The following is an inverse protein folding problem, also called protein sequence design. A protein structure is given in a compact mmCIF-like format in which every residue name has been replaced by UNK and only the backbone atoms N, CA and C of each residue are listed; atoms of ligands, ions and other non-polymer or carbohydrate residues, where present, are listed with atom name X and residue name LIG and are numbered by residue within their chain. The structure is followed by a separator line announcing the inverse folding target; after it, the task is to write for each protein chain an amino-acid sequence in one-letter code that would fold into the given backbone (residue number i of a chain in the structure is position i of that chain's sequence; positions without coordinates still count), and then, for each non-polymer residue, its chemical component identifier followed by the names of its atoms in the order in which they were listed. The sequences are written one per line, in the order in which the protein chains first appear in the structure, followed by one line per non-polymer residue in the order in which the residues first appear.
data_IF_217455760047
#
_entry.id   IF_217455760047
#
_cell.length_a   1.000
_cell.length_b   1.000
_cell.length_c   1.000
_cell.angle_alpha   90.00
_cell.angle_beta   90.00
_cell.angle_gamma   90.00
#
_symmetry.space_group_name_H-M   'P 1'
#
loop_
_entity.id
_entity.type
_entity.pdbx_description
1 polymer ?
#
# COMPACT_ATOMS: atom_id res chain seq x y z
N UNK A 1 14.31 -1.66 20.50
CA UNK A 1 13.88 -2.44 19.21
C UNK A 1 12.65 -1.84 18.13
N UNK A 2 13.61 -1.40 16.82
CA UNK A 2 12.23 -0.68 16.19
C UNK A 2 11.49 -1.76 15.43
N UNK A 3 10.10 -1.79 15.80
CA UNK A 3 9.30 -2.81 15.20
C UNK A 3 8.23 -1.64 14.49
N UNK A 4 8.30 -2.21 13.10
CA UNK A 4 6.98 -1.60 12.43
C UNK A 4 5.75 -2.31 11.99
N UNK A 5 4.67 -1.97 11.47
CA UNK A 5 3.31 -2.68 11.44
C UNK A 5 2.86 -2.52 9.80
N UNK A 6 1.86 -3.08 9.39
CA UNK A 6 1.25 -2.88 8.59
C UNK A 6 0.15 -3.65 8.43
N UNK A 7 -1.43 -3.17 7.94
CA UNK A 7 -2.43 -3.89 8.17
C UNK A 7 -2.22 -4.71 6.69
N UNK A 8 -2.63 -6.22 6.51
CA UNK A 8 -3.03 -6.69 5.60
C UNK A 8 -4.38 -7.25 5.20
N UNK A 9 -4.36 -8.09 4.61
CA UNK A 9 -5.97 -8.58 4.28
C UNK A 9 -6.25 -9.65 5.39
N UNK A 10 -7.38 -9.18 6.38
CA UNK A 10 -8.21 -9.57 7.60
C UNK A 10 -6.79 -10.24 8.65
N UNK A 11 -5.59 -9.29 8.88
CA UNK A 11 -4.92 -9.43 9.41
C UNK A 11 -3.62 -7.94 9.81
N UNK A 12 -2.52 -8.52 10.52
CA UNK A 12 -1.43 -7.64 10.28
C UNK A 12 -0.32 -8.36 10.37
N UNK A 13 0.81 -7.55 9.95
CA UNK A 13 1.74 -7.83 9.62
C UNK A 13 2.78 -6.94 10.99
N UNK A 14 3.82 -7.38 11.16
CA UNK A 14 4.97 -7.15 12.23
C UNK A 14 6.36 -7.09 11.60
N UNK A 15 7.02 -6.28 11.55
CA UNK A 15 8.32 -6.34 11.00
C UNK A 15 9.28 -5.35 11.88
N UNK A 16 10.89 -6.22 12.22
CA UNK A 16 11.73 -5.82 12.20
C UNK A 16 13.04 -5.46 11.32
N UNK A 17 14.17 -5.53 11.31
CA UNK A 17 15.18 -5.39 11.02
C UNK A 17 15.63 -6.78 10.52
N UNK A 18 15.53 -8.02 10.88
CA UNK A 18 15.72 -9.38 10.22
C UNK A 18 14.83 -9.93 9.89
N UNK A 19 13.54 -9.67 10.55
CA UNK A 19 12.81 -10.84 10.26
C UNK A 19 10.84 -9.82 10.30
N UNK A 20 9.65 -10.68 9.63
CA UNK A 20 8.70 -10.01 9.80
C UNK A 20 8.01 -11.36 10.14
N UNK A 21 7.01 -11.15 10.34
CA UNK A 21 5.42 -12.25 10.90
C UNK A 21 4.27 -11.55 10.42
N UNK A 22 3.21 -12.31 10.00
CA UNK A 22 2.09 -11.91 9.08
C UNK A 22 0.95 -12.79 10.03
N UNK A 23 -0.26 -12.51 11.17
CA UNK A 23 -1.15 -12.64 11.22
C UNK A 23 -2.10 -12.98 11.10
N UNK A 24 -2.75 -13.79 10.16
CA UNK A 24 -4.56 -12.90 9.60
C UNK A 24 -5.55 -14.25 10.01
N UNK A 25 -6.53 -13.74 9.95
CA UNK A 25 -7.85 -14.27 10.44
C UNK A 25 -8.33 -15.06 9.04
N UNK A 26 -8.88 -16.72 9.41
CA UNK A 26 -9.35 -17.49 7.95
C UNK A 26 -10.86 -17.27 8.16
N UNK A 27 -11.29 -17.42 6.86
CA UNK A 27 -12.71 -17.42 6.95
C UNK A 27 -13.69 -18.40 8.02
N UNK A 28 -12.64 -19.10 8.85
CA UNK A 28 -13.01 -20.18 9.54
C UNK A 28 -13.22 -19.72 10.84
N UNK A 29 -12.62 -17.97 11.31
CA UNK A 29 -12.18 -17.68 12.38
C UNK A 29 -11.02 -18.02 12.97
N UNK A 30 -10.53 -18.78 12.78
CA UNK A 30 -8.60 -19.17 13.35
C UNK A 30 -7.70 -18.36 12.63
N UNK A 31 -6.82 -18.14 13.54
CA UNK A 31 -5.81 -17.61 13.37
C UNK A 31 -4.71 -18.26 12.57
N UNK A 32 -3.97 -17.80 11.43
CA UNK A 32 -2.79 -18.18 10.83
C UNK A 32 -1.60 -17.71 11.06
N UNK A 33 -0.78 -17.72 11.05
CA UNK A 33 0.86 -16.97 11.42
C UNK A 33 2.02 -17.36 10.47
N UNK A 34 2.58 -16.75 10.05
CA UNK A 34 3.56 -16.99 8.99
C UNK A 34 4.45 -15.91 9.68
N UNK A 35 5.85 -16.41 9.51
CA UNK A 35 7.23 -15.99 9.77
C UNK A 35 8.14 -15.82 8.70
N UNK A 36 8.41 -15.05 8.47
CA UNK A 36 9.37 -15.30 7.08
C UNK A 36 11.24 -13.93 7.36
N UNK A 37 12.21 -13.97 6.87
CA UNK A 37 12.59 -13.20 7.10
C UNK A 37 12.95 -12.10 6.23
N UNK A 38 13.34 -10.84 6.81
CA UNK A 38 12.84 -9.49 6.32
C UNK A 38 14.09 -9.34 5.35
N UNK A 39 13.51 -8.86 4.05
CA UNK A 39 14.80 -8.83 3.10
C UNK A 39 15.44 -7.33 3.42
N UNK A 40 17.18 -7.82 3.55
CA UNK A 40 17.92 -6.96 3.93
C UNK A 40 18.93 -6.16 2.72
N UNK A 41 19.20 -5.45 3.42
CA UNK A 41 20.55 -4.67 2.15
C UNK A 41 21.67 -5.45 2.04
N UNK A 42 22.63 -5.16 0.42
CA UNK A 42 24.24 -5.29 1.06
C UNK A 42 24.59 -4.10 1.81
N UNK A 43 25.14 -4.49 2.44
CA UNK A 43 25.98 -3.55 3.55
C UNK A 43 26.80 -1.90 2.75
N UNK A 44 27.05 -2.31 1.48
CA UNK A 44 27.83 -1.33 0.48
C UNK A 44 26.89 0.26 0.40
N UNK A 45 25.42 -0.44 0.35
CA UNK A 45 24.62 0.67 0.26
C UNK A 45 23.98 1.36 1.50
N UNK A 46 25.05 1.45 2.22
CA UNK A 46 24.91 1.94 3.97
C UNK A 46 25.17 3.18 3.27
N UNK A 47 25.19 4.51 2.20
CA UNK A 47 25.36 6.14 2.21
C UNK A 47 23.75 6.64 2.69
N UNK A 48 24.23 7.44 3.34
CA UNK A 48 23.11 8.13 3.90
C UNK A 48 21.86 8.26 2.95
N UNK A 49 21.81 8.61 1.89
CA UNK A 49 20.50 9.24 1.22
C UNK A 49 19.82 7.75 0.23
N UNK A 50 20.82 6.89 -0.08
CA UNK A 50 20.49 5.92 -0.78
C UNK A 50 19.75 4.70 0.44
N UNK A 51 20.64 4.77 1.48
CA UNK A 51 19.65 3.95 2.55
C UNK A 51 18.63 3.85 2.98
N UNK A 52 17.90 5.27 2.58
CA UNK A 52 16.56 5.15 2.96
C UNK A 52 15.15 5.10 1.50
N UNK A 53 15.88 5.44 0.83
CA UNK A 53 14.78 5.12 -0.48
C UNK A 53 15.14 3.51 -0.70
N UNK A 54 16.34 3.09 -0.47
CA UNK A 54 16.59 0.93 -0.66
C UNK A 54 15.66 0.63 0.35
N UNK A 55 15.94 1.20 1.33
CA UNK A 55 15.00 0.45 2.58
C UNK A 55 13.45 0.36 2.45
N UNK A 56 12.80 1.99 2.12
CA UNK A 56 11.95 2.11 1.68
C UNK A 56 11.24 1.03 0.44
N UNK A 57 12.50 0.85 -0.91
CA UNK A 57 11.53 -0.41 -1.77
C UNK A 57 11.75 -1.78 -0.96
N UNK A 58 12.64 -1.75 -0.10
CA UNK A 58 12.63 -3.31 0.60
C UNK A 58 11.34 -3.92 1.70
N UNK A 59 10.98 -2.56 2.39
CA UNK A 59 9.54 -2.48 3.10
C UNK A 59 8.57 -2.51 1.91
N UNK A 60 8.69 -2.11 0.85
CA UNK A 60 7.10 -1.87 -0.07
C UNK A 60 7.14 -3.78 -0.35
N UNK A 61 8.36 -3.97 -0.99
CA UNK A 61 8.61 -5.80 -1.48
C UNK A 61 7.66 -6.50 -0.28
N UNK A 62 8.57 -6.26 0.86
CA UNK A 62 8.04 -6.96 2.22
C UNK A 62 6.67 -7.29 2.14
N UNK A 63 6.05 -6.03 2.50
CA UNK A 63 4.97 -5.56 2.28
C UNK A 63 3.84 -5.73 1.49
N UNK A 64 4.43 -5.89 0.05
CA UNK A 64 3.24 -6.44 -1.10
C UNK A 64 3.32 -8.20 -0.95
N UNK A 65 4.39 -8.68 -0.75
CA UNK A 65 4.46 -10.16 -0.33
C UNK A 65 3.60 -10.56 0.80
N UNK A 66 3.54 -9.85 1.98
CA UNK A 66 2.88 -9.91 3.22
C UNK A 66 0.86 -9.86 2.47
N UNK A 67 0.55 -8.89 1.64
CA UNK A 67 -0.58 -8.35 1.24
C UNK A 67 -1.14 -9.78 0.28
N UNK A 68 0.04 -10.37 -0.55
CA UNK A 68 -0.42 -11.50 -1.59
C UNK A 68 -0.60 -12.52 -0.70
N UNK A 69 0.27 -12.96 0.54
CA UNK A 69 0.17 -14.04 1.13
C UNK A 69 -0.73 -14.14 1.88
N UNK A 70 -2.17 -12.84 2.81
CA UNK A 70 -2.81 -12.44 3.68
C UNK A 70 -4.03 -12.53 2.55
N UNK A 71 -3.83 -11.90 0.99
CA UNK A 71 -4.66 -12.55 -0.08
C UNK A 71 -5.70 -14.19 -0.35
N UNK A 72 -4.01 -14.57 -0.65
CA UNK A 72 -4.47 -15.91 -0.64
C UNK A 72 -4.69 -16.97 0.55
N UNK A 73 -4.56 -16.65 1.33
CA UNK A 73 -5.29 -17.16 2.50
C UNK A 73 -6.76 -17.33 2.90
N UNK A 74 -7.42 -16.43 2.23
CA UNK A 74 -9.02 -16.21 2.33
C UNK A 74 -9.27 -16.19 1.20
N UNK A 75 -8.82 -16.33 -0.13
CA UNK A 75 -9.32 -16.84 -1.35
C UNK A 75 -9.50 -18.41 -1.07
N UNK A 76 -10.59 -19.06 -2.11
CA UNK A 76 -10.65 -20.03 -2.13
C UNK A 76 -9.30 -20.70 -3.34
N UNK A 77 -9.33 -22.04 -2.82
CA UNK A 77 -7.98 -22.72 -3.38
C UNK A 77 -7.91 -22.07 -5.54
N UNK A 78 -9.07 -22.43 -5.83
CA UNK A 78 -9.46 -22.36 -7.20
C UNK A 78 -8.97 -20.44 -7.19
N UNK A 79 -9.27 -19.59 -6.36
CA UNK A 79 -9.02 -18.19 -6.99
C UNK A 79 -7.81 -17.31 -6.48
N UNK A 80 -6.57 -18.29 -6.39
CA UNK A 80 -5.25 -18.28 -5.88
C UNK A 80 -4.64 -17.33 -7.41
N UNK A 81 -4.23 -16.29 -7.34
CA UNK A 81 -3.89 -15.16 -7.90
C UNK A 81 -2.27 -15.68 -8.27
N UNK A 82 -1.68 -15.95 -9.40
CA UNK A 82 -0.52 -16.09 -9.94
C UNK A 82 0.14 -14.55 -9.61
N UNK A 83 1.36 -14.70 -9.81
CA UNK A 83 2.51 -13.75 -10.00
C UNK A 83 2.35 -12.67 -10.98
N UNK A 84 2.23 -13.37 -12.54
CA UNK A 84 1.59 -12.34 -13.22
C UNK A 84 0.50 -11.61 -13.34
N UNK A 85 -0.51 -12.14 -12.97
CA UNK A 85 -2.09 -11.25 -12.28
C UNK A 85 -1.63 -10.16 -11.53
N UNK A 86 -1.08 -10.92 -10.21
CA UNK A 86 -0.54 -9.58 -9.10
C UNK A 86 0.15 -8.33 -9.66
N UNK A 87 1.23 -8.90 -10.00
CA UNK A 87 2.46 -7.63 -10.86
C UNK A 87 1.17 -7.04 -11.86
N UNK A 88 0.57 -7.60 -12.68
CA UNK A 88 -0.40 -6.88 -13.64
C UNK A 88 -1.19 -6.17 -13.33
N UNK A 89 -2.28 -6.39 -12.27
CA UNK A 89 -2.79 -5.68 -11.38
C UNK A 89 -2.43 -4.39 -10.84
N UNK A 90 -0.95 -4.77 -9.74
CA UNK A 90 -0.25 -3.20 -9.31
C UNK A 90 -0.01 -2.67 -10.54
N UNK A 91 0.57 -2.58 -11.44
CA UNK A 91 1.05 -2.20 -12.79
C UNK A 91 -0.33 -0.79 -12.75
N UNK A 92 -1.08 -1.85 -13.45
CA UNK A 92 -2.38 -0.77 -14.03
C UNK A 92 -2.81 -0.29 -12.79
N UNK A 93 -2.85 -0.70 -11.11
CA UNK A 93 -3.40 0.21 -10.45
C UNK A 93 -2.04 1.34 -10.50
N UNK A 94 -1.39 0.93 -10.35
CA UNK A 94 -0.24 2.06 -10.19
C UNK A 94 -0.18 3.40 -11.45
N UNK A 95 -0.65 2.97 -12.90
CA UNK A 95 -0.74 3.56 -13.68
C UNK A 95 -2.28 4.68 -13.26
N UNK A 96 -3.27 3.60 -13.17
CA UNK A 96 -4.82 4.52 -13.01
C UNK A 96 -4.26 5.51 -11.81
N UNK A 97 -3.54 5.25 -10.94
CA UNK A 97 -3.10 6.09 -9.64
C UNK A 97 -2.69 7.21 -10.15
N UNK A 98 -1.61 7.60 -11.17
CA UNK A 98 -1.05 8.19 -11.94
C UNK A 98 -2.40 9.12 -12.82
N UNK A 99 -3.07 8.85 -13.69
CA UNK A 99 -3.84 9.31 -14.54
C UNK A 99 -4.36 10.01 -13.20
N UNK A 100 -5.35 9.23 -12.70
CA UNK A 100 -6.23 10.10 -11.42
C UNK A 100 -5.71 11.22 -10.89
N UNK A 101 -4.41 10.84 -10.02
CA UNK A 101 -4.07 11.87 -8.93
C UNK A 101 -3.19 13.19 -9.52
N UNK A 102 -2.76 12.79 -10.95
CA UNK A 102 -1.65 13.31 -11.02
C UNK A 102 -1.84 14.07 -12.39
N UNK A 103 -2.22 12.89 -13.74
CA UNK A 103 -3.08 13.74 -14.87
C UNK A 103 -4.35 14.58 -14.71
N UNK A 104 -5.09 13.93 -14.16
CA UNK A 104 -6.59 14.78 -14.30
C UNK A 104 -6.80 15.94 -13.64
N UNK A 105 -6.38 16.34 -12.46
CA UNK A 105 -5.87 17.48 -11.88
C UNK A 105 -5.11 18.54 -12.39
N UNK A 106 -3.99 18.26 -12.94
CA UNK A 106 -3.21 18.76 -14.04
C UNK A 106 -3.85 19.34 -15.31
N UNK A 107 -4.48 18.50 -15.70
CA UNK A 107 -5.41 19.20 -17.17
C UNK A 107 -6.91 19.96 -16.75
N UNK A 108 -7.75 19.67 -15.61
CA UNK A 108 -8.24 20.34 -15.05
C UNK A 108 -7.67 21.83 -14.43
N UNK A 109 -7.02 21.62 -13.60
CA UNK A 109 -6.60 23.14 -13.62
C UNK A 109 -6.21 24.11 -14.74
N UNK A 110 -5.48 23.06 -15.91
CA UNK A 110 -5.08 23.92 -16.93
C UNK A 110 -5.87 24.20 -18.37
N UNK A 111 -7.40 23.71 -17.93
CA UNK A 111 -8.60 24.41 -18.08
C UNK A 111 -8.87 25.73 -18.07
N UNK A 112 -8.84 25.73 -16.49
CA UNK A 112 -9.45 27.12 -15.69
C UNK A 112 -8.35 28.29 -16.06
N UNK A 113 -6.77 27.76 -15.80
CA UNK A 113 -5.72 28.82 -15.44
C UNK A 113 -4.64 27.81 -16.35
N UNK A 114 -3.86 29.04 -17.72
CA UNK A 114 -2.60 28.13 -18.22
C UNK A 114 -1.70 28.10 -17.25
N UNK A 115 -1.79 28.90 -16.42
CA UNK A 115 -0.07 29.50 -15.91
C UNK A 115 -0.05 30.60 -14.88
N UNK A 116 1.27 30.67 -14.21
CA UNK A 116 0.99 31.36 -12.71
C UNK A 116 0.80 30.69 -11.14
N UNK A 117 0.70 31.59 -10.71
CA UNK A 117 0.54 30.91 -9.24
C UNK A 117 -0.72 30.50 -9.46
N UNK A 118 -1.84 30.48 -9.67
CA UNK A 118 -3.13 30.61 -9.62
C UNK A 118 -3.37 28.65 -10.11
N UNK A 119 -2.55 28.48 -11.34
CA UNK A 119 -2.51 27.57 -11.92
C UNK A 119 -2.12 26.38 -10.97
N UNK A 120 -0.73 26.84 -9.72
CA UNK A 120 -0.58 25.74 -8.65
C UNK A 120 -1.79 25.60 -7.76
N UNK A 121 -2.48 26.60 -7.10
CA UNK A 121 -3.21 26.57 -6.56
C UNK A 121 -4.08 25.80 -7.03
N UNK A 122 -5.13 26.10 -8.14
CA UNK A 122 -5.98 25.35 -8.62
C UNK A 122 -5.70 23.93 -8.89
N UNK A 123 -4.29 23.77 -9.52
CA UNK A 123 -3.97 22.33 -9.37
C UNK A 123 -3.62 21.72 -7.84
N UNK A 124 -3.41 22.25 -6.97
CA UNK A 124 -3.49 21.64 -5.50
C UNK A 124 -4.45 21.57 -4.58
N UNK A 125 -5.78 22.45 -5.11
CA UNK A 125 -6.83 22.19 -4.74
C UNK A 125 -7.54 20.77 -5.24
N UNK A 126 -7.99 20.73 -6.77
CA UNK A 126 -8.00 19.40 -7.39
C UNK A 126 -7.25 18.42 -6.72
N UNK A 127 -6.31 18.15 -6.98
CA UNK A 127 -5.65 17.19 -5.88
C UNK A 127 -6.27 16.65 -4.64
N UNK A 128 -6.18 17.50 -3.86
CA UNK A 128 -6.74 17.45 -2.17
C UNK A 128 -7.94 17.06 -2.18
N UNK A 129 -8.94 17.50 -3.04
CA UNK A 129 -10.36 17.31 -3.43
C UNK A 129 -10.49 16.02 -4.20
N UNK A 130 -10.07 15.45 -4.68
CA UNK A 130 -9.68 13.90 -5.54
C UNK A 130 -9.46 13.13 -4.52
N UNK A 131 -8.27 13.46 -3.50
CA UNK A 131 -8.08 12.64 -2.82
C UNK A 131 -9.06 12.43 -1.92
N UNK A 132 -9.25 13.45 -1.16
CA UNK A 132 -10.42 13.47 -0.17
C UNK A 132 -11.57 12.53 -0.27
N UNK A 133 -12.22 12.84 -1.69
CA UNK A 133 -13.17 12.39 -2.70
C UNK A 133 -13.10 11.31 -2.73
N UNK A 134 -11.95 10.34 -2.68
CA UNK A 134 -11.63 8.98 -3.00
C UNK A 134 -11.32 8.18 -1.80
N UNK A 135 -11.13 8.77 -0.77
CA UNK A 135 -10.62 8.57 0.73
C UNK A 135 -12.59 8.23 1.64
N UNK A 136 -13.32 9.36 0.59
CA UNK A 136 -14.37 8.97 1.48
C UNK A 136 -15.02 7.58 0.59
N UNK A 137 -14.75 7.40 -0.44
CA UNK A 137 -15.34 6.65 -1.66
C UNK A 137 -15.25 5.20 -0.63
N UNK A 138 -13.89 5.04 -0.61
CA UNK A 138 -13.48 3.86 -0.56
C UNK A 138 -13.68 2.87 0.72
N UNK A 139 -13.99 4.11 1.87
CA UNK A 139 -14.05 4.08 3.03
C UNK A 139 -15.16 3.86 3.71
N UNK A 140 -16.11 3.27 2.39
CA UNK A 140 -17.61 2.85 2.51
C UNK A 140 -17.68 1.04 2.00
N UNK A 141 -16.24 0.75 1.23
CA UNK A 141 -15.93 -0.94 1.21
C UNK A 141 -16.05 -1.33 2.30
N UNK A 142 -16.24 -2.65 2.50
CA UNK A 142 -16.48 -3.18 3.48
C UNK A 142 -15.31 -3.45 4.11
N UNK A 143 -14.69 -4.02 2.44
CA UNK A 143 -13.01 -4.99 2.56
C UNK A 143 -12.17 -3.72 3.26
N UNK A 144 -12.26 -2.43 2.59
CA UNK A 144 -11.26 -0.84 3.13
C UNK A 144 -11.84 -0.96 4.66
N UNK A 145 -12.97 -0.84 5.18
CA UNK A 145 -13.23 -0.20 6.46
C UNK A 145 -12.83 -1.23 7.17
N UNK A 146 -12.27 -2.97 7.33
CA UNK A 146 -11.56 -4.05 7.98
C UNK A 146 -10.45 -3.84 7.66
N UNK A 147 -9.60 -3.35 6.58
CA UNK A 147 -8.38 -2.80 6.52
C UNK A 147 -8.44 -1.69 7.33
N UNK A 148 -8.33 -0.23 7.56
CA UNK A 148 -8.33 0.51 8.13
C UNK A 148 -9.15 0.09 9.45
N UNK A 149 -9.39 -0.92 10.33
CA UNK A 149 -9.89 -1.35 11.37
C UNK A 149 -8.34 -1.98 11.96
N UNK A 150 -7.78 -2.70 11.19
CA UNK A 150 -6.31 -3.55 11.02
C UNK A 150 -5.63 -2.87 11.15
N UNK A 151 -5.42 -1.60 11.27
CA UNK A 151 -4.11 -0.58 10.53
C UNK A 151 -4.30 0.47 11.84
N UNK A 152 -5.88 0.73 12.31
CA UNK A 152 -5.84 1.27 13.66
C UNK A 152 -5.58 0.48 14.95
N UNK A 153 -5.53 -0.73 14.96
CA UNK A 153 -5.14 -1.77 15.63
C UNK A 153 -3.44 -2.44 16.01
N UNK A 154 -3.19 -2.18 14.82
CA UNK A 154 -1.30 -2.09 14.39
C UNK A 154 -1.17 -0.96 15.17
N UNK A 155 -1.45 0.54 15.16
CA UNK A 155 -1.02 1.74 16.03
C UNK A 155 -1.38 1.50 17.42
N UNK A 156 -2.06 0.90 18.20
CA UNK A 156 -1.83 0.34 19.73
C UNK A 156 -1.10 -0.80 19.91
#
# INVERSE_FOLDING_TARGET
MEVGGQAVIEGVMMRNKENYAVAVRLPNGKIKVTKEKSSSFPTWFNVFFIRGVVGLGYALYDGVRALVWSSNQNLGKEEKLSTKEIVGTLGLSFLSAIVLFVGLPFFAARWIQSDGVWFNVFDGLFRAGLFLGYLLLISRMKDVKTLFQYHGAEHK
#
